data_IF_654282785413
#
_entry.id   IF_654282785413
#
_cell.length_a   1.000
_cell.length_b   1.000
_cell.length_c   1.000
_cell.angle_alpha   90.00
_cell.angle_beta   90.00
_cell.angle_gamma   90.00
#
_symmetry.space_group_name_H-M   'P 1'
#
loop_
_entity.id
_entity.type
_entity.pdbx_description
1 polymer ?
#
# COMPACT_ATOMS: atom_id res chain seq x y z
N UNK A 1 2.98 -22.88 1.53
CA UNK A 1 3.41 -21.06 1.80
C UNK A 1 4.43 -20.68 0.50
N UNK A 2 4.00 -20.12 -0.28
CA UNK A 2 4.76 -19.22 -1.38
C UNK A 2 5.47 -18.01 -0.64
N UNK A 3 6.31 -18.13 -0.03
CA UNK A 3 7.24 -16.93 0.50
C UNK A 3 8.23 -16.54 -0.62
N UNK A 4 8.46 -17.17 -1.08
CA UNK A 4 9.95 -16.97 -1.70
C UNK A 4 10.17 -15.90 -2.69
N UNK A 5 9.28 -15.67 -3.45
CA UNK A 5 8.94 -14.60 -4.54
C UNK A 5 8.87 -13.31 -3.87
N UNK A 6 8.55 -12.89 -2.65
CA UNK A 6 8.37 -11.50 -1.61
C UNK A 6 9.81 -11.21 -1.32
N UNK A 7 10.73 -12.00 -0.77
CA UNK A 7 11.64 -11.32 -0.80
C UNK A 7 12.79 -11.11 -1.87
N UNK A 8 12.48 -11.34 -2.72
CA UNK A 8 13.31 -11.26 -4.11
C UNK A 8 13.27 -9.67 -4.33
N UNK A 9 11.88 -9.16 -3.59
CA UNK A 9 11.97 -7.59 -3.72
C UNK A 9 11.97 -6.23 -3.26
N UNK A 10 12.42 -7.41 -1.66
CA UNK A 10 12.85 -6.47 -0.26
C UNK A 10 14.24 -6.23 -0.76
N UNK A 11 14.79 -5.10 -0.23
CA UNK A 11 16.10 -4.37 -0.51
C UNK A 11 16.94 -4.84 0.72
N UNK A 12 18.02 -4.97 0.95
CA UNK A 12 19.11 -4.77 2.34
C UNK A 12 18.52 -3.48 2.76
N UNK A 13 18.27 -3.55 4.02
CA UNK A 13 18.24 -2.44 5.12
C UNK A 13 19.55 -1.66 4.71
N UNK A 14 18.72 -0.16 4.73
CA UNK A 14 20.04 0.68 4.33
C UNK A 14 20.32 0.61 2.60
N UNK A 15 20.22 -0.12 1.87
CA UNK A 15 20.12 -0.06 0.04
C UNK A 15 19.36 0.08 -0.26
N UNK A 16 18.08 0.40 0.31
CA UNK A 16 16.64 1.13 -0.15
C UNK A 16 16.58 2.39 -1.16
N UNK A 17 16.24 2.51 -2.31
CA UNK A 17 16.28 3.83 -2.52
C UNK A 17 14.81 4.10 -3.64
N UNK A 18 13.82 4.53 -2.67
CA UNK A 18 12.27 4.76 -2.90
C UNK A 18 11.65 2.93 -3.54
N UNK A 19 12.23 2.36 -2.19
CA UNK A 19 11.13 0.52 -2.93
C UNK A 19 11.65 0.00 -3.91
N UNK A 20 12.75 -0.04 -4.46
CA UNK A 20 12.97 -0.57 -5.55
C UNK A 20 13.86 -1.94 -5.58
N UNK A 21 14.22 -2.60 -5.79
CA UNK A 21 15.05 -3.97 -5.53
C UNK A 21 16.27 -3.77 -6.05
N UNK A 22 17.36 -3.64 -5.04
CA UNK A 22 18.66 -3.60 -5.37
C UNK A 22 19.84 -4.59 -4.74
N UNK A 23 19.91 -5.46 -5.91
CA UNK A 23 21.09 -6.64 -5.93
C UNK A 23 22.59 -5.85 -5.28
N UNK A 24 22.78 -7.02 -4.09
CA UNK A 24 23.78 -6.46 -2.93
C UNK A 24 24.59 -7.59 -3.03
N UNK A 25 25.96 -7.17 -2.54
CA UNK A 25 26.98 -8.28 -2.53
C UNK A 25 27.23 -8.60 -1.11
N UNK A 26 28.24 -9.61 -0.61
CA UNK A 26 28.76 -10.16 0.71
C UNK A 26 29.29 -8.67 1.59
N UNK A 27 29.90 -7.78 0.41
CA UNK A 27 30.49 -6.30 1.49
C UNK A 27 29.63 -5.69 1.89
N UNK A 28 28.42 -5.44 1.54
CA UNK A 28 26.90 -4.86 2.06
C UNK A 28 27.16 -5.49 3.42
N UNK A 29 26.60 -6.80 3.26
CA UNK A 29 26.34 -7.39 4.72
C UNK A 29 26.99 -7.10 5.79
N UNK A 30 28.67 -6.60 6.09
CA UNK A 30 29.59 -6.44 6.55
C UNK A 30 29.43 -5.02 7.46
N UNK A 31 28.51 -4.19 6.77
CA UNK A 31 28.01 -2.77 7.30
C UNK A 31 26.65 -3.94 8.91
N UNK A 32 26.19 -4.80 8.47
CA UNK A 32 25.23 -5.29 9.16
C UNK A 32 25.76 -6.42 10.29
N UNK A 33 26.89 -6.72 10.41
CA UNK A 33 27.62 -8.26 10.73
C UNK A 33 27.06 -7.88 12.57
N UNK A 34 27.02 -6.98 12.80
CA UNK A 34 26.56 -7.00 14.65
C UNK A 34 24.96 -7.35 14.91
N UNK A 35 24.01 -7.22 13.56
CA UNK A 35 22.89 -8.12 13.57
C UNK A 35 22.50 -9.06 13.67
N UNK A 36 21.93 -9.84 14.40
CA UNK A 36 21.28 -11.08 13.98
C UNK A 36 20.90 -10.81 12.59
N UNK A 37 20.72 -12.69 12.23
CA UNK A 37 20.06 -12.95 10.77
C UNK A 37 18.55 -12.20 10.63
N UNK A 38 17.96 -12.41 12.04
CA UNK A 38 16.39 -12.26 12.02
C UNK A 38 16.44 -10.48 12.25
N UNK A 39 16.93 -9.99 12.89
CA UNK A 39 16.80 -8.91 13.21
C UNK A 39 17.28 -7.87 12.07
N UNK A 40 18.28 -8.65 10.70
CA UNK A 40 18.16 -7.58 9.42
C UNK A 40 17.46 -7.81 8.90
N UNK A 41 16.49 -9.08 9.01
CA UNK A 41 15.38 -9.25 8.05
C UNK A 41 13.92 -8.16 8.57
N UNK A 42 14.08 -8.73 10.14
CA UNK A 42 12.99 -7.52 10.47
C UNK A 42 13.27 -6.30 9.96
N UNK A 43 14.30 -5.74 9.96
CA UNK A 43 14.87 -3.99 9.27
C UNK A 43 14.28 -3.85 8.06
N UNK A 44 14.78 -4.66 7.05
CA UNK A 44 14.67 -4.85 5.71
C UNK A 44 13.62 -4.87 5.29
N UNK A 45 12.66 -5.50 6.39
CA UNK A 45 10.81 -5.43 5.66
C UNK A 45 10.30 -4.34 6.65
N UNK A 46 10.56 -3.77 7.68
CA UNK A 46 9.67 -2.83 8.30
C UNK A 46 10.75 -1.30 7.40
N UNK A 47 11.67 -1.34 6.26
CA UNK A 47 12.15 -0.22 5.63
C UNK A 47 10.93 -0.56 4.82
N UNK A 48 11.50 -1.36 3.89
CA UNK A 48 10.38 -1.69 3.04
C UNK A 48 8.81 -0.90 2.84
N UNK A 49 8.17 -2.00 4.26
CA UNK A 49 6.77 -1.21 4.41
C UNK A 49 6.68 -0.07 4.43
N UNK A 50 7.46 0.94 5.04
CA UNK A 50 7.95 2.60 5.02
C UNK A 50 7.73 3.05 3.92
N UNK A 51 7.99 1.91 2.95
CA UNK A 51 7.96 3.23 1.41
C UNK A 51 6.63 2.76 0.47
N UNK A 52 5.68 1.37 1.11
CA UNK A 52 5.28 0.80 0.17
C UNK A 52 4.14 1.40 0.50
N UNK A 53 3.43 2.22 -0.58
CA UNK A 53 1.67 2.54 -1.12
C UNK A 53 1.21 1.69 -2.14
N UNK A 54 -0.16 1.36 -1.49
CA UNK A 54 -1.48 1.06 -1.95
C UNK A 54 -2.03 2.13 -2.48
N UNK A 55 -2.13 2.58 -4.01
CA UNK A 55 -2.59 3.70 -4.19
C UNK A 55 -3.75 3.80 -5.45
N UNK A 56 -3.92 2.18 -5.52
CA UNK A 56 -4.95 1.33 -6.77
C UNK A 56 -6.04 -0.02 -6.38
N UNK A 57 -6.70 -0.31 -6.87
CA UNK A 57 -7.24 -1.47 -6.23
C UNK A 57 -6.27 -2.47 -6.82
N UNK A 58 -5.67 -2.53 -7.82
CA UNK A 58 -4.95 -3.59 -8.38
C UNK A 58 -3.17 -3.65 -7.21
N UNK A 59 -3.01 -3.07 -6.23
CA UNK A 59 -2.13 -3.08 -5.74
C UNK A 59 -2.53 -3.59 -4.49
N UNK A 60 -3.62 -3.19 -4.19
CA UNK A 60 -5.00 -4.33 -2.80
C UNK A 60 -4.97 -5.73 -3.21
N UNK A 61 -5.51 -6.47 -4.27
CA UNK A 61 -5.79 -6.92 -4.36
C UNK A 61 -4.49 -7.74 -4.93
N UNK A 62 -3.59 -7.44 -5.33
CA UNK A 62 -2.00 -8.24 -5.78
C UNK A 62 -1.53 -8.58 -4.06
N UNK A 63 -1.68 -7.69 -3.23
CA UNK A 63 -1.11 -8.32 -1.71
C UNK A 63 -2.07 -9.21 -0.92
N UNK A 64 -3.07 -8.89 -1.02
CA UNK A 64 -4.45 -9.65 -0.55
C UNK A 64 -4.10 -11.93 -1.56
N UNK A 65 -3.87 -11.39 -2.92
CA UNK A 65 -2.87 -12.45 -3.15
C UNK A 65 -1.84 -12.78 -2.71
N UNK A 66 -1.22 -11.87 -2.63
CA UNK A 66 0.44 -12.64 -1.78
C UNK A 66 0.39 -13.31 -0.59
N UNK A 67 -0.77 -12.84 0.04
CA UNK A 67 -0.57 -13.15 1.53
C UNK A 67 -1.50 -14.42 1.42
N UNK A 68 -2.28 -14.88 0.72
CA UNK A 68 -3.02 -16.14 0.19
C UNK A 68 -4.77 -15.63 0.89
N UNK A 69 -4.78 -14.49 0.53
CA UNK A 69 -6.40 -14.13 0.92
C UNK A 69 -7.38 -14.40 -0.48
N UNK A 70 -8.37 -14.74 -0.40
CA UNK A 70 -9.00 -14.91 -1.19
C UNK A 70 -9.91 -13.28 -1.60
N UNK A 71 -9.36 -12.64 -2.96
CA UNK A 71 -9.97 -11.28 -2.87
C UNK A 71 -11.84 -11.39 -3.28
N UNK A 72 -12.46 -12.45 -3.36
CA UNK A 72 -13.62 -12.22 -3.50
C UNK A 72 -14.40 -12.06 -2.39
N UNK A 73 -14.03 -12.09 -1.34
CA UNK A 73 -14.42 -11.53 0.00
C UNK A 73 -14.89 -9.87 0.21
N UNK A 74 -13.56 -9.27 -0.83
CA UNK A 74 -14.09 -8.25 -0.45
C UNK A 74 -14.38 -7.05 -1.75
N UNK A 75 -15.11 -8.03 -2.61
CA UNK A 75 -15.21 -7.65 -4.04
C UNK A 75 -16.53 -6.17 -3.78
N UNK A 76 -17.10 -6.68 -3.25
CA UNK A 76 -18.51 -5.90 -3.01
C UNK A 76 -17.75 -4.28 -2.43
N UNK A 77 -16.97 -4.07 -1.29
CA UNK A 77 -16.01 -2.69 -0.97
C UNK A 77 -14.90 -2.13 -2.30
N UNK A 78 -14.86 -3.17 -3.39
CA UNK A 78 -13.92 -2.16 -4.17
C UNK A 78 -14.59 -0.90 -4.76
N UNK A 79 -15.78 -1.17 -5.34
CA UNK A 79 -15.88 0.12 -5.98
C UNK A 79 -16.19 2.11 -4.98
N UNK A 80 -16.28 0.97 -3.52
CA UNK A 80 -16.18 2.74 -2.63
C UNK A 80 -14.49 2.94 -2.08
N UNK A 81 -14.04 1.83 -2.20
CA UNK A 81 -12.71 1.93 -2.09
C UNK A 81 -11.82 2.92 -3.23
N UNK A 82 -12.14 2.34 -4.34
CA UNK A 82 -12.07 3.37 -5.30
C UNK A 82 -12.52 4.82 -5.58
N UNK A 83 -13.07 4.46 -5.60
CA UNK A 83 -13.98 5.94 -5.02
C UNK A 83 -13.05 7.24 -3.93
N UNK A 84 -12.61 6.27 -3.09
CA UNK A 84 -11.85 7.16 -1.94
C UNK A 84 -10.33 7.24 -2.67
N UNK A 85 -10.19 5.99 -3.27
CA UNK A 85 -8.38 6.26 -3.52
C UNK A 85 -8.15 7.52 -5.09
N UNK A 86 -9.56 7.32 -5.86
CA UNK A 86 -9.52 8.37 -6.50
C UNK A 86 -9.62 10.03 -6.19
N UNK A 87 -10.62 10.00 -4.85
CA UNK A 87 -10.63 10.72 -4.56
C UNK A 87 -9.59 12.23 -3.78
N UNK A 88 -8.88 11.07 -2.71
CA UNK A 88 -7.11 11.07 -2.05
C UNK A 88 -6.24 11.60 -3.79
N UNK A 89 -6.36 11.28 -4.41
CA UNK A 89 -5.41 11.15 -5.68
C UNK A 89 -5.91 12.75 -6.10
N UNK A 90 -6.99 13.36 -6.39
CA UNK A 90 -7.60 14.64 -6.60
C UNK A 90 -7.27 15.39 -5.34
N UNK A 91 -7.24 15.45 -3.78
CA UNK A 91 -6.87 16.35 -3.21
C UNK A 91 -5.57 16.40 -3.51
N UNK A 92 -4.58 15.75 -3.62
CA UNK A 92 -3.01 15.74 -3.11
C UNK A 92 -2.43 16.10 -4.41
N UNK A 93 -3.05 16.02 -5.72
CA UNK A 93 -2.89 16.79 -6.87
C UNK A 93 -2.86 17.75 -7.11
N UNK A 94 -4.39 18.23 -7.23
CA UNK A 94 -5.08 19.15 -7.98
C UNK A 94 -6.07 20.31 -6.65
N UNK A 95 -5.39 19.96 -5.45
CA UNK A 95 -6.19 20.63 -3.96
C UNK A 95 -7.75 20.38 -4.03
N UNK A 96 -7.94 19.22 -4.65
CA UNK A 96 -9.63 18.73 -5.07
C UNK A 96 -10.56 19.31 -6.16
N UNK A 97 -9.76 19.92 -6.75
CA UNK A 97 -10.67 21.32 -8.08
C UNK A 97 -10.61 20.21 -9.04
N UNK A 98 -11.48 20.53 -9.41
CA UNK A 98 -12.77 19.95 -10.95
C UNK A 98 -11.49 20.18 -12.13
N UNK A 99 -11.58 19.22 -12.42
CA UNK A 99 -10.85 19.66 -14.11
C UNK A 99 -9.41 18.22 -14.07
N UNK A 100 -8.90 18.43 -15.77
CA UNK A 100 -7.23 17.76 -15.77
C UNK A 100 -6.37 18.84 -15.17
N UNK A 101 -4.83 18.22 -14.84
CA UNK A 101 -3.99 18.84 -14.54
C UNK A 101 -3.79 19.90 -15.19
N UNK A 102 -4.03 20.00 -16.50
CA UNK A 102 -3.12 20.83 -17.39
C UNK A 102 -4.84 22.32 -17.67
N UNK A 103 -5.85 22.20 -17.08
CA UNK A 103 -6.98 22.75 -16.94
C UNK A 103 -7.92 22.79 -15.96
N UNK A 104 -7.31 23.21 -14.52
CA UNK A 104 -7.92 22.75 -13.14
C UNK A 104 -9.24 24.43 -13.33
N UNK A 105 -10.50 23.85 -12.81
CA UNK A 105 -11.38 25.32 -12.69
C UNK A 105 -11.30 25.72 -11.04
N UNK A 106 -11.44 26.32 -10.03
CA UNK A 106 -11.35 27.21 -9.23
C UNK A 106 -12.28 26.46 -7.87
N UNK A 107 -13.43 25.94 -8.70
CA UNK A 107 -14.20 25.07 -8.47
C UNK A 107 -13.75 23.64 -7.40
N UNK A 108 -13.89 23.70 -6.50
CA UNK A 108 -14.00 22.34 -5.49
C UNK A 108 -14.78 21.15 -6.25
N UNK A 109 -14.25 19.77 -5.74
CA UNK A 109 -15.28 19.12 -5.83
C UNK A 109 -16.47 18.42 -5.01
N UNK A 110 -17.27 18.58 -4.79
CA UNK A 110 -18.45 18.72 -3.48
C UNK A 110 -17.96 16.95 -2.83
N UNK A 111 -18.39 17.55 -1.60
CA UNK A 111 -18.31 15.96 -0.82
C UNK A 111 -19.48 16.03 -0.07
N UNK A 112 -20.23 15.34 0.14
CA UNK A 112 -20.76 15.34 1.58
C UNK A 112 -20.80 14.41 2.84
N UNK A 113 -21.75 14.78 3.59
CA UNK A 113 -21.46 13.93 5.54
C UNK A 113 -21.54 12.50 5.05
N UNK A 114 -22.73 11.68 4.19
CA UNK A 114 -22.86 10.68 3.67
C UNK A 114 -21.78 9.96 2.94
N UNK A 115 -21.19 10.97 1.96
CA UNK A 115 -19.97 9.77 1.44
C UNK A 115 -18.49 9.88 2.40
N UNK A 116 -18.63 10.73 3.26
CA UNK A 116 -17.27 10.73 4.18
C UNK A 116 -17.97 9.33 4.80
N UNK A 117 -18.92 8.96 5.34
CA UNK A 117 -19.50 8.19 6.05
C UNK A 117 -19.51 6.91 5.77
N UNK A 118 -20.10 6.56 4.70
CA UNK A 118 -19.70 5.67 3.40
C UNK A 118 -18.10 5.01 3.28
N UNK A 119 -17.20 6.10 3.46
CA UNK A 119 -16.15 5.60 3.11
C UNK A 119 -15.08 5.14 4.25
N UNK A 120 -15.93 5.79 5.41
CA UNK A 120 -15.48 5.45 6.55
C UNK A 120 -15.48 3.68 7.12
N UNK A 121 -17.07 3.95 6.67
CA UNK A 121 -17.56 2.43 7.12
C UNK A 121 -17.06 1.00 6.16
N UNK A 122 -16.60 1.76 4.49
CA UNK A 122 -15.81 0.96 4.23
C UNK A 122 -14.66 0.78 4.56
N UNK A 123 -13.46 1.35 4.95
CA UNK A 123 -12.43 0.82 5.33
C UNK A 123 -12.22 0.27 6.58
N UNK A 124 -13.55 0.75 7.61
CA UNK A 124 -13.89 -0.69 8.45
C UNK A 124 -14.37 -1.73 8.72
N UNK A 125 -15.41 -1.96 7.67
CA UNK A 125 -15.68 -2.73 7.41
C UNK A 125 -14.48 -4.09 6.35
N UNK A 126 -13.41 -3.39 5.53
CA UNK A 126 -12.48 -4.00 4.77
C UNK A 126 -11.64 -4.54 6.18
N UNK A 127 -11.16 -3.71 7.03
CA UNK A 127 -10.36 -3.92 8.36
C UNK A 127 -11.05 -5.17 8.73
N UNK A 128 -12.02 -5.07 8.93
CA UNK A 128 -12.59 -6.32 9.88
C UNK A 128 -12.79 -7.56 9.48
N UNK A 129 -13.14 -7.57 7.83
CA UNK A 129 -12.94 -8.96 6.63
C UNK A 129 -11.76 -9.64 6.66
N UNK A 130 -10.59 -8.84 7.13
CA UNK A 130 -9.13 -8.91 7.00
C UNK A 130 -8.37 -9.25 7.94
N UNK A 131 -9.05 -8.73 9.47
CA UNK A 131 -8.35 -9.76 10.46
C UNK A 131 -8.74 -10.52 10.55
N UNK A 132 -10.67 -10.82 10.29
CA UNK A 132 -10.99 -12.26 10.00
C UNK A 132 -10.31 -13.46 9.50
N UNK A 133 -9.78 -12.95 8.29
CA UNK A 133 -9.03 -13.61 7.88
C UNK A 133 -8.07 -14.17 8.12
N UNK A 134 -7.31 -13.32 8.89
CA UNK A 134 -5.73 -13.33 9.47
C UNK A 134 -5.76 -13.94 11.05
N UNK A 135 -6.86 -14.53 11.51
CA UNK A 135 -6.95 -15.42 12.86
C UNK A 135 -6.95 -16.52 12.69
#
# INVERSE_FOLDING_TARGET
>A
MQGGEKWKKIPLYGLSDKNQFKAFSFEDLYAHKTLSIEELFNKSLEEYLKYTNYNKIEDVVAILSDIGIDKSIFEALFPDLLKLFLRRHNIVHRADRKGTLDNLTTDLTPISDWEVNQWLNTVENFGKLLLDELQ
#
